data_IF_903069521553
#
_entry.id   IF_903069521553
#
_cell.length_a   1.000
_cell.length_b   1.000
_cell.length_c   1.000
_cell.angle_alpha   90.00
_cell.angle_beta   90.00
_cell.angle_gamma   90.00
#
_symmetry.space_group_name_H-M   'P 1'
#
loop_
_entity.id
_entity.type
_entity.pdbx_description
1 polymer ?
#
# COMPACT_ATOMS: atom_id res chain seq x y z
N UNK A 1 10.84 19.81 -3.36
CA UNK A 1 10.61 18.17 -3.07
C UNK A 1 9.89 17.95 -4.39
N UNK A 2 10.85 16.67 -4.54
CA UNK A 2 10.44 16.38 -6.07
C UNK A 2 9.47 15.09 -5.68
N UNK A 3 8.57 15.20 -6.22
CA UNK A 3 7.36 14.27 -5.93
C UNK A 3 7.64 13.10 -6.90
N UNK A 4 8.51 12.40 -6.79
CA UNK A 4 8.76 11.61 -7.42
C UNK A 4 7.94 10.46 -7.86
N UNK A 5 7.13 10.44 -9.00
CA UNK A 5 5.98 9.42 -9.48
C UNK A 5 6.18 7.95 -8.88
N UNK A 6 6.17 7.53 -7.97
CA UNK A 6 6.37 6.10 -7.50
C UNK A 6 5.38 5.47 -8.55
N UNK A 7 5.71 4.77 -9.44
CA UNK A 7 4.94 4.05 -10.55
C UNK A 7 4.94 2.67 -10.58
N UNK A 8 4.54 1.85 -11.11
CA UNK A 8 4.31 0.60 -11.34
C UNK A 8 4.43 -0.20 -9.89
N UNK A 9 3.89 -0.02 -9.32
CA UNK A 9 3.85 -0.83 -8.08
C UNK A 9 3.31 -1.83 -7.96
N UNK A 10 3.89 -3.17 -7.78
CA UNK A 10 3.17 -4.49 -8.03
C UNK A 10 3.41 -5.34 -6.70
N UNK A 11 2.24 -5.81 -5.84
CA UNK A 11 2.33 -6.90 -5.13
C UNK A 11 3.23 -8.24 -5.82
N UNK A 12 3.68 -8.92 -4.84
CA UNK A 12 4.81 -9.97 -5.10
C UNK A 12 4.45 -11.37 -5.34
N UNK A 13 4.57 -11.88 -5.99
CA UNK A 13 3.76 -13.23 -6.60
C UNK A 13 3.77 -14.40 -5.27
N UNK A 14 4.74 -14.33 -4.46
CA UNK A 14 4.67 -15.06 -2.92
C UNK A 14 4.73 -14.14 -2.06
N UNK A 15 3.62 -13.18 -1.90
CA UNK A 15 2.73 -12.72 -0.85
C UNK A 15 1.68 -12.90 -1.19
N UNK A 16 0.49 -13.26 0.01
CA UNK A 16 -0.96 -13.17 0.09
C UNK A 16 -1.21 -12.30 0.68
N UNK A 17 -2.53 -11.97 0.61
CA UNK A 17 -3.70 -10.95 1.36
C UNK A 17 -4.88 -11.49 1.85
N UNK A 18 -5.26 -11.46 2.76
CA UNK A 18 -6.47 -11.54 3.21
C UNK A 18 -7.54 -10.19 3.85
N UNK A 19 -8.78 -9.77 3.17
CA UNK A 19 -9.23 -8.28 3.80
C UNK A 19 -10.21 -9.05 5.05
N UNK A 20 -10.12 -8.65 6.09
CA UNK A 20 -10.56 -8.23 7.04
C UNK A 20 -12.38 -8.37 7.38
N UNK A 21 -13.58 -8.62 7.81
CA UNK A 21 -14.60 -7.74 8.23
C UNK A 21 -14.69 -6.09 8.90
N UNK A 22 -13.48 -6.70 9.72
CA UNK A 22 -12.92 -4.91 10.59
C UNK A 22 -12.37 -3.88 9.19
N UNK A 23 -12.34 -4.45 7.76
CA UNK A 23 -11.17 -3.42 7.28
C UNK A 23 -9.63 -3.44 7.28
N UNK A 24 -9.09 -4.63 8.23
CA UNK A 24 -8.34 -4.77 8.52
C UNK A 24 -7.34 -5.83 7.16
N UNK A 25 -6.39 -5.68 6.41
CA UNK A 25 -6.02 -7.23 5.89
C UNK A 25 -4.74 -7.15 6.85
N UNK A 26 -4.37 -8.64 6.49
CA UNK A 26 -3.62 -9.50 6.72
C UNK A 26 -2.65 -10.21 5.78
N UNK A 27 -1.66 -9.77 5.79
CA UNK A 27 -0.19 -10.09 4.69
C UNK A 27 0.54 -11.17 4.86
N UNK A 28 1.28 -11.88 3.75
CA UNK A 28 1.82 -13.32 4.91
C UNK A 28 2.49 -13.75 3.07
N UNK A 29 4.17 -13.55 3.47
CA UNK A 29 5.01 -14.15 2.77
C UNK A 29 4.88 -15.35 2.50
N UNK A 30 4.53 -16.79 1.71
CA UNK A 30 4.67 -17.81 1.56
C UNK A 30 5.93 -18.59 1.81
N UNK A 31 6.89 -17.46 1.68
CA UNK A 31 8.19 -18.33 1.82
C UNK A 31 8.87 -18.09 3.19
N UNK A 32 7.93 -17.67 4.16
CA UNK A 32 8.15 -16.75 5.71
C UNK A 32 7.40 -17.26 6.14
N UNK A 33 7.45 -18.48 6.91
CA UNK A 33 6.23 -19.29 7.54
C UNK A 33 5.48 -18.79 9.22
N UNK A 34 6.42 -17.60 9.39
CA UNK A 34 6.07 -17.14 10.59
C UNK A 34 5.75 -15.75 10.85
N UNK A 35 5.94 -14.89 9.56
CA UNK A 35 5.82 -13.83 9.24
C UNK A 35 4.76 -12.97 8.83
N UNK A 36 3.43 -12.80 9.65
CA UNK A 36 2.26 -12.21 9.16
C UNK A 36 2.45 -10.40 9.43
N UNK A 37 2.32 -9.70 8.71
CA UNK A 37 1.79 -8.17 8.91
C UNK A 37 0.25 -7.59 8.66
N UNK A 38 -0.18 -7.16 9.96
CA UNK A 38 -1.24 -6.83 10.19
C UNK A 38 -1.58 -5.36 9.32
N UNK A 39 -2.41 -4.93 8.55
CA UNK A 39 -2.82 -3.44 8.03
C UNK A 39 -3.69 -2.54 8.11
N UNK A 40 -4.07 -1.98 8.84
CA UNK A 40 -5.31 -1.08 8.94
C UNK A 40 -5.53 0.10 8.62
N UNK A 41 -6.66 0.76 8.94
CA UNK A 41 -7.21 2.20 8.51
C UNK A 41 -6.76 2.20 7.34
N UNK A 42 -6.40 3.90 6.71
CA UNK A 42 -6.40 4.27 5.25
C UNK A 42 -5.23 3.46 5.10
N UNK A 43 -4.10 2.64 5.64
CA UNK A 43 -2.97 1.93 5.15
C UNK A 43 -3.31 0.44 4.40
N UNK A 44 -4.45 -0.07 4.95
CA UNK A 44 -5.69 -1.01 4.65
C UNK A 44 -5.94 -0.75 2.91
N UNK A 45 -6.35 0.26 2.78
CA UNK A 45 -7.41 1.11 1.82
C UNK A 45 -5.97 1.35 0.72
N UNK A 46 -4.79 2.01 1.14
CA UNK A 46 -3.63 2.05 0.30
C UNK A 46 -3.26 1.08 -0.40
N UNK A 47 -3.31 -0.18 0.21
CA UNK A 47 -2.57 -1.96 0.13
C UNK A 47 -3.47 -1.83 -0.85
N UNK A 48 -5.09 -2.13 -0.87
CA UNK A 48 -5.81 -2.89 -1.49
C UNK A 48 -6.35 -2.37 -3.33
N UNK A 49 -6.12 -0.85 -3.21
CA UNK A 49 -5.44 0.07 -4.20
C UNK A 49 -4.40 -0.66 -5.35
N UNK A 50 -3.64 -0.60 -4.46
CA UNK A 50 -1.97 -1.09 -4.71
C UNK A 50 -2.57 -2.46 -5.80
N UNK A 51 -2.98 -3.37 -4.81
CA UNK A 51 -3.08 -4.46 -5.06
C UNK A 51 -4.28 -5.01 -6.29
N UNK A 52 -4.72 -3.98 -6.52
CA UNK A 52 -6.24 -3.84 -8.00
C UNK A 52 -5.28 -3.47 -8.90
N UNK A 53 -4.41 -3.50 -9.06
CA UNK A 53 -3.28 -2.71 -10.18
C UNK A 53 -3.39 -1.16 -10.30
N UNK A 54 -4.22 -0.14 -9.18
CA UNK A 54 -3.79 0.91 -9.37
C UNK A 54 -2.37 1.29 -8.93
N UNK A 55 -1.16 1.32 -9.74
CA UNK A 55 0.15 1.36 -9.77
C UNK A 55 0.78 2.16 -9.71
N UNK A 56 -0.14 3.88 -9.64
CA UNK A 56 0.13 4.60 -9.47
C UNK A 56 -0.23 5.60 -7.57
N UNK A 57 1.13 6.18 -6.86
CA UNK A 57 0.76 6.80 -5.90
C UNK A 57 0.02 8.18 -6.12
N UNK A 58 0.51 9.06 -6.84
CA UNK A 58 -0.77 10.01 -6.90
C UNK A 58 -1.85 9.59 -7.19
N UNK A 59 -2.44 9.09 -7.97
CA UNK A 59 -4.25 8.44 -8.14
C UNK A 59 -4.26 8.08 -6.75
N UNK A 60 -3.54 7.01 -6.55
CA UNK A 60 -4.37 6.22 -4.95
C UNK A 60 -4.04 7.71 -3.92
N UNK A 61 -3.16 8.34 -3.96
CA UNK A 61 -4.02 9.68 -2.79
C UNK A 61 -4.43 11.00 -3.21
N UNK A 62 -4.90 10.85 -4.52
CA UNK A 62 -5.69 12.01 -5.25
C UNK A 62 -7.48 11.12 -4.72
N UNK A 63 -7.22 9.96 -4.72
CA UNK A 63 -8.75 9.16 -4.50
C UNK A 63 -8.90 9.21 -3.14
N UNK A 64 -7.90 8.57 -2.16
CA UNK A 64 -7.94 8.91 -0.67
C UNK A 64 -8.05 9.95 -0.19
N UNK A 65 -7.71 11.44 -1.06
CA UNK A 65 -7.52 12.92 -0.74
C UNK A 65 -9.32 13.17 -0.57
N UNK A 66 -10.23 12.70 -1.56
CA UNK A 66 -11.49 12.79 -1.73
C UNK A 66 -12.33 12.08 -0.86
N UNK A 67 -11.63 10.91 -0.42
CA UNK A 67 -12.71 10.05 0.47
C UNK A 67 -12.61 10.84 1.96
N UNK A 68 -11.07 11.54 2.33
CA UNK A 68 -11.22 11.86 3.64
C UNK A 68 -11.20 13.09 3.86
N UNK A 69 -11.23 13.95 2.69
CA UNK A 69 -11.64 15.47 3.40
C UNK A 69 -9.90 15.92 3.45
N UNK A 70 -8.59 15.05 3.41
CA UNK A 70 -7.90 15.80 3.62
C UNK A 70 -6.52 16.02 2.53
N UNK A 71 -6.05 17.32 2.64
CA UNK A 71 -5.04 17.78 1.57
C UNK A 71 -4.01 16.50 0.72
N UNK A 72 -3.81 16.17 -0.86
CA UNK A 72 -3.37 14.88 -1.06
C UNK A 72 -1.77 15.42 -0.52
N UNK A 73 -1.03 16.53 -0.29
CA UNK A 73 0.26 16.16 0.17
C UNK A 73 0.39 15.47 1.14
N UNK A 74 -0.60 15.64 2.20
CA UNK A 74 -0.40 14.83 3.51
C UNK A 74 -0.47 13.09 3.31
N UNK A 75 -1.07 12.99 2.63
CA UNK A 75 -1.75 12.03 1.84
C UNK A 75 0.12 11.10 1.37
N UNK A 76 0.35 11.62 0.98
CA UNK A 76 1.26 11.58 -0.62
C UNK A 76 2.62 11.22 0.54
N UNK A 77 3.24 12.09 1.60
CA UNK A 77 3.94 11.93 2.87
C UNK A 77 3.65 10.60 3.38
N UNK A 78 2.75 9.91 3.94
CA UNK A 78 2.19 9.30 4.34
C UNK A 78 2.04 7.85 3.88
N UNK A 79 1.56 7.67 3.28
CA UNK A 79 2.07 7.33 1.84
C UNK A 79 3.08 6.76 1.14
N UNK A 80 4.09 7.61 1.43
CA UNK A 80 5.56 7.46 0.74
C UNK A 80 6.26 6.42 2.03
N UNK A 81 5.57 6.62 3.14
CA UNK A 81 6.23 6.10 4.88
C UNK A 81 5.79 5.06 4.10
N UNK A 82 4.60 4.58 4.45
CA UNK A 82 4.02 3.36 3.80
C UNK A 82 4.39 2.11 2.59
N UNK A 83 4.54 2.61 1.79
CA UNK A 83 5.63 1.91 0.63
C UNK A 83 6.67 1.91 0.52
N UNK A 84 7.49 2.93 1.21
CA UNK A 84 9.33 2.58 1.95
C UNK A 84 9.35 1.19 2.82
N UNK A 85 8.04 0.81 4.17
CA UNK A 85 8.03 0.05 4.96
C UNK A 85 7.73 -1.54 3.91
N UNK A 86 6.44 -1.33 3.01
CA UNK A 86 6.44 -3.03 2.48
C UNK A 86 7.61 -2.81 1.35
N UNK A 87 8.37 -1.79 0.72
CA UNK A 87 9.27 -2.12 -0.42
C UNK A 87 10.46 -2.72 0.54
N UNK A 88 10.99 -2.27 2.05
CA UNK A 88 11.56 -2.79 2.47
C UNK A 88 11.56 -4.18 3.47
N UNK A 89 10.29 -5.05 3.60
CA UNK A 89 9.64 -5.94 3.64
C UNK A 89 9.74 -6.79 2.47
N UNK A 90 9.93 -6.28 1.14
CA UNK A 90 9.56 -7.33 0.29
C UNK A 90 8.62 -7.81 0.13
N UNK A 91 7.54 -6.98 0.24
CA UNK A 91 5.93 -7.01 0.43
C UNK A 91 5.53 -6.55 -1.51
N UNK A 92 6.30 -5.92 -1.80
CA UNK A 92 5.88 -5.41 -3.27
C UNK A 92 7.00 -4.77 -3.96
N UNK A 93 6.82 -5.08 -5.53
CA UNK A 93 8.34 -4.38 -6.07
C UNK A 93 7.86 -2.81 -7.02
N UNK A 94 8.62 -2.20 -7.03
CA UNK A 94 8.52 -1.20 -8.34
C UNK A 94 9.40 -1.60 -9.63
N UNK A 95 8.02 -1.36 -10.55
CA UNK A 95 9.05 -1.77 -11.84
C UNK A 95 8.91 -0.99 -13.06
#
# INVERSE_FOLDING_TARGET
>A
MKFTAVNNIEVREEVVFRSNKDGSIVVMKMNDDDMFYKINGVAAEMWQKFSEKQSNLGEVANDLSKNYSIPSEKIISDAQIFLDKVLELELIRVA
#
